data_IF_263144953941
#
_entry.id   IF_263144953941
#
_cell.length_a   1.000
_cell.length_b   1.000
_cell.length_c   1.000
_cell.angle_alpha   90.00
_cell.angle_beta   90.00
_cell.angle_gamma   90.00
#
_symmetry.space_group_name_H-M   'P 1'
#
loop_
_entity.id
_entity.type
_entity.pdbx_description
1 polymer ?
#
# COMPACT_ATOMS: atom_id res chain seq x y z
N UNK A 1 -9.95 -19.24 -38.24
CA UNK A 1 -8.73 -19.56 -37.20
C UNK A 1 -8.56 -18.64 -36.01
N UNK A 2 -9.42 -18.91 -35.10
CA UNK A 2 -9.39 -17.86 -34.10
C UNK A 2 -8.10 -18.13 -32.93
N UNK A 3 -7.16 -17.24 -33.04
CA UNK A 3 -6.74 -17.42 -32.18
C UNK A 3 -6.16 -16.95 -30.82
N UNK A 4 -6.57 -17.85 -29.79
CA UNK A 4 -7.04 -17.78 -28.52
C UNK A 4 -5.46 -16.76 -27.76
N UNK A 5 -6.12 -15.45 -27.46
CA UNK A 5 -4.55 -14.62 -27.00
C UNK A 5 -4.81 -15.05 -25.91
N UNK A 6 -3.86 -15.87 -25.61
CA UNK A 6 -3.20 -16.72 -23.80
C UNK A 6 -3.54 -15.49 -22.79
N UNK A 7 -3.51 -15.72 -21.53
CA UNK A 7 -3.14 -15.01 -20.45
C UNK A 7 -2.31 -14.32 -20.17
N UNK A 8 -1.08 -14.84 -20.78
CA UNK A 8 0.35 -14.75 -20.90
C UNK A 8 0.80 -13.06 -21.47
N UNK A 9 0.08 -12.83 -22.78
CA UNK A 9 0.09 -11.50 -23.55
C UNK A 9 -0.68 -10.93 -23.17
N UNK A 10 -1.67 -11.04 -22.34
CA UNK A 10 -2.61 -9.28 -21.49
C UNK A 10 -1.77 -9.33 -20.38
N UNK A 11 -0.52 -10.08 -19.63
CA UNK A 11 -0.36 -9.66 -18.77
C UNK A 11 1.56 -8.94 -18.87
N UNK A 12 1.71 -9.21 -20.37
CA UNK A 12 2.71 -8.98 -20.62
C UNK A 12 2.31 -7.45 -21.20
N UNK A 13 1.65 -7.03 -22.22
CA UNK A 13 0.97 -5.72 -22.07
C UNK A 13 0.53 -5.03 -21.29
N UNK A 14 0.24 -5.26 -20.08
CA UNK A 14 0.18 -4.49 -18.68
C UNK A 14 1.41 -4.28 -17.89
N UNK A 15 2.77 -4.86 -17.85
CA UNK A 15 4.08 -4.61 -17.87
C UNK A 15 4.58 -3.93 -18.96
N UNK A 16 4.02 -3.73 -20.44
CA UNK A 16 4.56 -2.54 -21.10
C UNK A 16 3.50 -1.35 -21.10
N UNK A 17 3.97 -0.27 -19.86
CA UNK A 17 3.05 0.65 -19.90
C UNK A 17 2.59 1.52 -21.30
N UNK A 18 1.39 1.68 -21.31
CA UNK A 18 0.68 2.82 -22.00
C UNK A 18 0.66 4.31 -21.47
N UNK A 19 1.30 4.99 -22.25
CA UNK A 19 1.34 6.76 -21.41
C UNK A 19 0.17 7.62 -21.42
N UNK A 20 -0.49 7.81 -20.75
CA UNK A 20 -0.99 9.37 -20.95
C UNK A 20 -2.62 9.11 -20.35
N UNK A 21 -2.97 9.64 -19.68
CA UNK A 21 -3.90 10.80 -18.82
C UNK A 21 -3.84 11.98 -17.32
N UNK A 22 -3.45 12.73 -17.65
CA UNK A 22 -3.94 13.90 -16.68
C UNK A 22 -4.88 13.02 -15.51
N UNK A 23 -4.96 12.75 -14.03
CA UNK A 23 -5.43 11.86 -13.75
C UNK A 23 -4.74 10.17 -13.94
N UNK A 24 -3.80 9.80 -13.73
CA UNK A 24 -3.18 8.11 -14.53
C UNK A 24 -3.71 7.62 -12.93
N UNK A 25 -3.77 6.04 -13.59
CA UNK A 25 -3.64 5.24 -13.03
C UNK A 25 -2.81 4.93 -11.61
N UNK A 26 -3.32 5.18 -10.63
CA UNK A 26 -1.87 5.56 -9.63
C UNK A 26 -1.37 3.86 -9.08
N UNK A 27 -2.11 2.56 -10.00
CA UNK A 27 -1.77 1.86 -9.79
C UNK A 27 -0.81 1.13 -10.55
N UNK A 28 -0.54 1.79 -11.83
CA UNK A 28 0.66 2.05 -12.61
C UNK A 28 1.91 2.82 -12.10
N UNK A 29 1.23 3.65 -11.60
CA UNK A 29 2.30 4.57 -11.16
C UNK A 29 3.29 4.26 -9.85
N UNK A 30 2.32 3.27 -9.22
CA UNK A 30 3.18 2.79 -8.39
C UNK A 30 4.42 1.56 -8.61
N UNK A 31 3.45 0.70 -9.96
CA UNK A 31 4.13 -0.19 -10.67
C UNK A 31 5.78 0.34 -10.85
N UNK A 32 5.29 0.99 -11.64
CA UNK A 32 6.41 2.13 -12.43
C UNK A 32 7.71 2.51 -11.12
N UNK A 33 7.12 3.38 -10.17
CA UNK A 33 7.81 3.12 -8.77
C UNK A 33 9.14 2.71 -8.33
N UNK A 34 7.65 1.22 -8.28
CA UNK A 34 9.03 -0.09 -7.95
C UNK A 34 9.63 -0.75 -8.63
N UNK A 35 9.66 -0.27 -10.19
CA UNK A 35 10.68 -0.61 -11.61
C UNK A 35 11.41 0.28 -11.35
N UNK A 36 11.70 1.64 -10.75
CA UNK A 36 12.46 2.36 -10.64
C UNK A 36 13.84 2.12 -9.36
N UNK A 37 13.48 1.86 -8.58
CA UNK A 37 14.00 1.33 -7.09
C UNK A 37 14.34 -0.07 -7.14
N UNK A 38 15.71 -0.01 -7.19
CA UNK A 38 16.51 -1.28 -7.45
C UNK A 38 15.76 -2.43 -6.50
N UNK A 39 15.86 -2.28 -5.03
CA UNK A 39 15.30 -3.30 -4.15
C UNK A 39 13.65 -3.64 -4.28
N UNK A 40 12.98 -3.00 -4.60
CA UNK A 40 11.37 -3.29 -4.81
C UNK A 40 11.45 -4.19 -6.32
N UNK A 41 12.00 -3.46 -7.14
CA UNK A 41 12.47 -4.12 -8.29
C UNK A 41 12.86 -5.75 -8.13
N UNK A 42 13.81 -5.70 -7.60
CA UNK A 42 14.23 -7.23 -7.52
C UNK A 42 13.78 -7.96 -6.34
N UNK A 43 12.79 -7.48 -5.35
CA UNK A 43 12.40 -8.14 -4.43
C UNK A 43 10.66 -8.74 -5.56
N UNK A 44 10.31 -7.98 -5.99
CA UNK A 44 9.39 -8.01 -6.85
C UNK A 44 9.43 -8.78 -7.81
N UNK A 45 10.38 -9.04 -8.69
CA UNK A 45 10.65 -10.12 -10.13
C UNK A 45 10.83 -11.69 -9.08
N UNK A 46 11.73 -11.29 -8.24
CA UNK A 46 11.76 -12.66 -7.35
C UNK A 46 10.20 -13.71 -7.06
N UNK A 47 9.29 -12.32 -6.51
CA UNK A 47 8.03 -13.06 -6.25
C UNK A 47 7.60 -13.71 -7.25
N UNK A 48 7.34 -12.45 -8.54
CA UNK A 48 6.84 -12.80 -9.24
C UNK A 48 6.93 -14.54 -10.38
N UNK A 49 8.62 -14.58 -10.07
CA UNK A 49 8.95 -15.73 -10.57
C UNK A 49 8.86 -17.07 -9.91
N UNK A 50 8.69 -16.91 -8.86
CA UNK A 50 8.56 -17.80 -7.60
C UNK A 50 6.82 -18.10 -8.26
N UNK A 51 5.94 -17.27 -8.18
CA UNK A 51 4.76 -17.36 -8.32
C UNK A 51 3.86 -18.21 -9.80
N UNK A 52 4.54 -17.25 -10.68
CA UNK A 52 4.17 -18.10 -12.38
C UNK A 52 5.16 -19.02 -12.87
N UNK A 53 6.13 -19.35 -11.58
CA UNK A 53 6.87 -21.08 -12.40
C UNK A 53 5.86 -22.08 -12.24
N UNK A 54 6.24 -22.71 -13.19
CA UNK A 54 5.24 -24.14 -13.04
C UNK A 54 5.72 -25.04 -11.76
N UNK A 55 4.69 -25.51 -11.40
CA UNK A 55 5.07 -26.81 -10.28
C UNK A 55 4.62 -28.21 -10.93
N UNK A 56 5.03 -29.31 -10.81
CA UNK A 56 5.31 -30.51 -10.92
C UNK A 56 3.86 -31.11 -11.47
N UNK A 57 2.66 -30.92 -10.84
CA UNK A 57 1.53 -31.23 -11.09
C UNK A 57 0.84 -30.62 -11.18
N UNK A 58 1.01 -29.21 -12.45
CA UNK A 58 0.59 -28.38 -12.80
C UNK A 58 0.13 -27.42 -12.52
N UNK A 59 -0.22 -27.70 -10.84
CA UNK A 59 -0.51 -26.24 -10.25
C UNK A 59 1.05 -25.18 -10.00
N UNK A 60 0.48 -24.22 -9.08
CA UNK A 60 1.30 -23.35 -8.76
C UNK A 60 2.21 -23.85 -7.63
N UNK A 61 3.46 -23.33 -7.50
CA UNK A 61 4.25 -23.67 -6.25
C UNK A 61 4.21 -22.62 -4.96
N UNK A 62 2.72 -22.81 -4.87
CA UNK A 62 2.41 -22.40 -3.65
C UNK A 62 2.87 -21.61 -2.36
N UNK A 63 3.77 -22.57 -1.98
CA UNK A 63 4.72 -22.23 -1.02
C UNK A 63 5.72 -22.06 -1.15
N UNK A 64 6.66 -21.49 -2.13
CA UNK A 64 7.71 -20.93 -2.53
C UNK A 64 7.08 -19.45 -2.93
N UNK A 65 6.06 -18.95 -3.80
CA UNK A 65 5.14 -18.10 -3.75
C UNK A 65 5.07 -17.27 -2.77
N UNK A 66 4.10 -18.22 -1.99
CA UNK A 66 4.13 -17.22 -0.82
C UNK A 66 5.32 -16.80 -0.02
N UNK A 67 6.45 -17.90 0.22
CA UNK A 67 7.65 -17.14 0.97
C UNK A 67 8.08 -15.97 0.25
N UNK A 68 8.15 -16.20 -0.89
CA UNK A 68 8.83 -14.93 -1.99
C UNK A 68 8.01 -13.37 -1.33
N UNK A 69 6.91 -13.68 -1.32
CA UNK A 69 5.79 -12.70 -0.77
C UNK A 69 5.61 -11.81 0.55
N UNK A 70 6.09 -12.69 1.03
CA UNK A 70 6.51 -12.82 2.66
C UNK A 70 8.27 -12.17 2.48
N UNK A 71 8.79 -11.94 1.68
CA UNK A 71 10.12 -11.57 1.68
C UNK A 71 9.73 -10.45 1.51
N UNK A 72 9.11 -10.36 0.10
CA UNK A 72 8.75 -8.74 -0.57
C UNK A 72 8.11 -8.00 0.85
N UNK A 73 7.21 -8.05 1.20
CA UNK A 73 6.75 -7.18 1.94
C UNK A 73 7.36 -6.84 3.68
N UNK A 74 8.25 -7.99 3.89
CA UNK A 74 8.81 -7.96 5.08
C UNK A 74 10.49 -6.75 4.43
N UNK A 75 10.51 -6.89 3.06
CA UNK A 75 12.24 -6.42 2.82
C UNK A 75 12.11 -5.18 2.09
N UNK A 76 11.07 -5.01 1.09
CA UNK A 76 10.42 -3.52 0.15
C UNK A 76 10.15 -2.54 1.11
N UNK A 77 10.55 -1.64 0.30
CA UNK A 77 10.82 -0.22 1.15
C UNK A 77 9.02 -0.10 0.91
N UNK A 78 8.39 0.04 2.16
CA UNK A 78 6.95 0.29 2.23
C UNK A 78 6.13 1.05 1.82
N UNK A 79 6.90 2.13 1.40
CA UNK A 79 5.88 3.54 0.69
C UNK A 79 5.75 2.68 -0.61
N UNK A 80 6.39 1.64 -1.34
CA UNK A 80 6.23 1.43 -2.37
C UNK A 80 5.45 0.09 -2.68
N UNK A 81 5.73 -0.81 -1.66
CA UNK A 81 5.10 -2.12 -1.63
C UNK A 81 3.87 -1.66 -0.68
N UNK A 82 3.46 -0.77 0.30
CA UNK A 82 1.91 -0.44 0.20
C UNK A 82 1.42 0.38 -0.92
N UNK A 83 1.75 1.31 -1.60
CA UNK A 83 1.46 1.88 -3.14
C UNK A 83 1.01 1.01 -4.20
N UNK A 84 1.97 -0.36 -4.22
CA UNK A 84 1.33 -1.43 -4.96
C UNK A 84 0.02 -2.21 -4.06
N UNK A 85 -0.22 -2.19 -2.99
CA UNK A 85 -1.34 -3.19 -2.61
C UNK A 85 -2.64 -2.06 -2.40
N UNK A 86 -2.43 -0.81 -2.28
CA UNK A 86 -3.32 0.14 -1.99
C UNK A 86 -3.87 1.64 -2.58
N UNK A 87 -3.11 1.31 -3.67
CA UNK A 87 -3.45 2.23 -4.84
C UNK A 87 -5.01 2.31 -4.70
N UNK A 88 -5.43 3.87 -5.04
CA UNK A 88 -6.76 4.50 -5.37
C UNK A 88 -7.38 3.41 -6.92
N UNK A 89 -8.29 3.40 -7.22
CA UNK A 89 -8.96 3.25 -8.48
C UNK A 89 -9.84 3.72 -8.65
N UNK A 90 -10.13 4.54 -9.78
CA UNK A 90 -11.35 5.38 -9.87
C UNK A 90 -12.01 4.16 -11.33
N UNK A 91 -12.04 2.85 -11.68
CA UNK A 91 -12.21 2.02 -12.36
C UNK A 91 -12.00 0.69 -12.47
N UNK A 92 -12.45 -0.36 -13.26
CA UNK A 92 -12.56 -1.69 -13.19
C UNK A 92 -11.23 -2.00 -13.60
N UNK A 93 -10.84 -1.72 -14.78
CA UNK A 93 -9.27 -1.62 -14.76
C UNK A 93 -8.51 -1.72 -14.17
N UNK A 94 -8.03 -0.52 -13.46
CA UNK A 94 -7.09 -0.14 -12.29
C UNK A 94 -7.28 -1.07 -10.62
N UNK A 95 -8.80 -1.19 -10.44
CA UNK A 95 -8.97 -2.13 -9.62
C UNK A 95 -8.88 -4.05 -9.82
N UNK A 96 -8.74 -3.88 -11.17
CA UNK A 96 -8.42 -5.85 -11.26
C UNK A 96 -6.84 -5.47 -11.00
N UNK A 97 -5.83 -4.41 -11.78
CA UNK A 97 -4.77 -4.82 -11.27
C UNK A 97 -4.58 -4.83 -10.09
N UNK A 98 -4.55 -3.87 -9.44
CA UNK A 98 -4.91 -3.71 -7.56
C UNK A 98 -5.11 -5.52 -7.57
N UNK A 99 -5.95 -5.54 -7.29
CA UNK A 99 -6.20 -7.26 -7.53
C UNK A 99 -5.33 -8.21 -7.89
N UNK A 100 -4.33 -8.12 -9.06
CA UNK A 100 -3.42 -8.91 -9.41
C UNK A 100 -2.30 -8.86 -8.79
N UNK A 101 -1.91 -8.09 -7.66
CA UNK A 101 -0.49 -7.39 -7.45
C UNK A 101 0.15 -8.58 -7.03
N UNK A 102 -0.17 -9.52 -6.51
CA UNK A 102 0.52 -10.98 -5.72
C UNK A 102 -0.17 -11.85 -6.29
N UNK A 103 -0.43 -11.83 -7.47
CA UNK A 103 -0.74 -13.08 -8.20
C UNK A 103 -1.82 -14.26 -7.57
N UNK A 104 -2.99 -13.78 -7.40
CA UNK A 104 -4.23 -14.14 -6.92
C UNK A 104 -4.67 -15.76 -6.77
N UNK A 105 -4.02 -16.07 -8.00
CA UNK A 105 -4.05 -17.78 -8.67
C UNK A 105 -3.17 -18.47 -8.07
N UNK A 106 -2.12 -18.00 -7.79
CA UNK A 106 -1.24 -18.30 -6.44
C UNK A 106 -1.46 -18.71 -5.49
N UNK A 107 -1.55 -17.88 -4.84
CA UNK A 107 -0.82 -16.86 -3.54
C UNK A 107 -2.40 -16.66 -2.73
N UNK A 108 -3.43 -16.58 -3.08
CA UNK A 108 -4.77 -16.55 -2.50
C UNK A 108 -5.65 -17.65 -2.99
N UNK A 109 -6.40 -17.90 -3.99
CA UNK A 109 -7.40 -18.72 -4.48
C UNK A 109 -6.57 -19.86 -3.77
N UNK A 110 -7.60 -21.02 -3.14
CA UNK A 110 -7.58 -22.07 -3.02
C UNK A 110 -6.90 -23.18 -4.50
N UNK A 111 -6.80 -24.56 -4.08
CA UNK A 111 -6.70 -25.80 -4.94
C UNK A 111 -8.24 -26.18 -5.45
N UNK A 112 -8.89 -26.01 -4.85
CA UNK A 112 -10.77 -26.21 -4.67
C UNK A 112 -11.07 -25.09 -5.72
N UNK A 113 -12.32 -25.73 -6.44
CA UNK A 113 -13.44 -24.48 -7.03
C UNK A 113 -14.15 -23.99 -6.44
N UNK A 114 -13.97 -24.02 -4.99
CA UNK A 114 -14.92 -23.38 -4.18
C UNK A 114 -13.72 -22.97 -2.71
N UNK A 115 -14.20 -21.78 -1.85
CA UNK A 115 -13.55 -21.48 -0.84
C UNK A 115 -13.95 -22.15 0.40
N UNK A 116 -13.55 -22.24 1.10
CA UNK A 116 -13.09 -23.37 2.69
C UNK A 116 -14.63 -22.61 3.70
N UNK A 117 -14.49 -23.06 4.28
CA UNK A 117 -15.32 -22.34 5.98
C UNK A 117 -13.66 -21.74 6.22
N UNK A 118 -14.32 -20.52 6.72
CA UNK A 118 -12.73 -19.40 7.32
C UNK A 118 -12.30 -19.76 8.39
N UNK A 119 -12.82 -20.96 9.28
CA UNK A 119 -12.29 -21.62 10.15
C UNK A 119 -11.32 -22.29 10.02
N UNK A 120 -10.79 -22.66 9.10
CA UNK A 120 -9.87 -23.69 8.16
C UNK A 120 -8.82 -22.82 8.03
N UNK A 121 -8.74 -21.96 7.14
CA UNK A 121 -7.48 -21.38 7.32
C UNK A 121 -6.86 -20.53 8.47
N UNK A 122 -7.82 -19.88 9.41
CA UNK A 122 -7.89 -19.38 11.30
C UNK A 122 -7.17 -20.71 11.88
N UNK A 123 -7.76 -22.19 11.76
CA UNK A 123 -7.02 -23.39 12.55
C UNK A 123 -5.86 -23.45 12.35
N UNK A 124 -5.57 -23.24 10.72
CA UNK A 124 -3.79 -23.55 9.95
C UNK A 124 -2.73 -22.05 10.61
N UNK A 125 -3.78 -21.23 10.74
CA UNK A 125 -2.82 -20.04 10.93
C UNK A 125 -2.42 -19.71 12.20
N UNK A 126 -3.29 -20.41 13.60
CA UNK A 126 -2.68 -20.58 14.70
C UNK A 126 -1.73 -20.98 15.15
N UNK A 127 -1.76 -22.44 14.31
CA UNK A 127 -0.83 -23.33 14.83
C UNK A 127 0.75 -22.96 13.55
N UNK A 128 0.67 -21.61 13.03
CA UNK A 128 1.87 -21.37 12.46
C UNK A 128 2.64 -20.49 13.08
N UNK A 129 3.50 -20.71 13.47
CA UNK A 129 5.18 -19.54 14.07
C UNK A 129 5.20 -18.36 12.87
N UNK A 130 4.55 -18.32 12.36
CA UNK A 130 4.70 -17.53 11.04
C UNK A 130 3.19 -16.79 10.89
N UNK A 131 2.38 -17.18 10.87
CA UNK A 131 0.66 -16.58 10.84
C UNK A 131 0.18 -16.41 11.61
N UNK A 132 0.53 -16.90 13.20
CA UNK A 132 -0.43 -16.62 14.44
C UNK A 132 0.28 -15.06 14.81
N UNK A 133 1.45 -14.78 14.57
CA UNK A 133 2.43 -13.50 15.26
C UNK A 133 1.66 -12.45 14.13
N UNK A 134 1.36 -12.76 12.75
CA UNK A 134 1.06 -11.56 12.33
C UNK A 134 -0.75 -11.28 11.90
N UNK A 135 -1.44 -12.65 12.49
CA UNK A 135 -2.87 -12.67 12.71
C UNK A 135 -3.34 -11.25 13.99
N UNK A 136 -2.05 -11.99 15.06
CA UNK A 136 -2.26 -11.01 16.41
C UNK A 136 -1.97 -9.99 16.22
N UNK A 137 -1.08 -9.30 15.21
CA UNK A 137 -0.07 -7.80 14.88
C UNK A 137 -1.76 -6.95 14.41
N UNK A 138 -2.41 -7.98 13.28
CA UNK A 138 -3.50 -7.13 12.66
C UNK A 138 -4.39 -7.11 13.26
N UNK A 139 -5.24 -8.00 14.31
CA UNK A 139 -6.12 -7.64 15.01
C UNK A 139 -5.97 -6.62 15.69
N UNK A 140 -5.05 -6.50 16.67
CA UNK A 140 -4.41 -5.30 17.50
C UNK A 140 -4.26 -3.94 17.01
N UNK A 141 -3.26 -3.93 15.73
CA UNK A 141 -3.03 -3.03 14.81
C UNK A 141 -4.25 -2.07 14.42
N UNK A 142 -5.05 -3.08 13.76
CA UNK A 142 -6.59 -2.73 13.20
C UNK A 142 -7.89 -2.88 14.13
N UNK A 143 -7.47 -2.62 15.35
CA UNK A 143 -8.43 -2.72 16.62
C UNK A 143 -9.50 -1.64 16.26
N UNK A 144 -11.01 -1.28 15.90
CA UNK A 144 -11.86 -0.03 15.62
C UNK A 144 -11.67 0.87 16.92
N UNK A 145 -11.36 1.93 16.81
CA UNK A 145 -11.04 2.75 17.77
C UNK A 145 -12.52 3.77 17.84
N UNK A 146 -13.38 3.49 19.12
CA UNK A 146 -15.02 4.10 18.93
C UNK A 146 -14.81 5.31 18.87
N UNK A 147 -13.72 6.26 19.37
CA UNK A 147 -13.60 7.54 19.30
C UNK A 147 -13.51 8.09 18.11
N UNK A 148 -13.02 7.32 17.45
CA UNK A 148 -12.62 7.96 15.97
C UNK A 148 -13.71 8.00 15.15
N UNK A 149 -13.64 9.64 13.97
CA UNK A 149 -15.04 8.86 13.16
C UNK A 149 -14.80 8.08 12.10
N UNK A 150 -13.71 7.98 11.61
CA UNK A 150 -13.18 6.45 10.04
C UNK A 150 -12.67 5.53 11.46
N UNK A 151 -13.13 5.20 12.71
CA UNK A 151 -12.97 3.97 13.44
C UNK A 151 -11.40 3.53 13.56
N UNK A 152 -10.73 4.67 12.96
CA UNK A 152 -8.68 4.68 13.35
C UNK A 152 -8.11 5.68 13.41
N UNK A 153 -7.57 5.81 14.65
CA UNK A 153 -6.64 6.98 15.10
C UNK A 153 -5.60 7.11 14.00
N UNK A 154 -5.04 8.04 13.79
CA UNK A 154 -4.26 8.53 12.45
C UNK A 154 -2.66 7.87 12.69
N UNK A 155 -2.37 7.55 13.66
CA UNK A 155 -1.10 6.96 13.87
C UNK A 155 -1.20 5.26 13.95
N UNK A 156 -2.44 4.92 14.47
CA UNK A 156 -2.73 3.72 14.23
C UNK A 156 -3.01 3.27 12.55
N UNK A 157 -3.46 3.89 11.58
CA UNK A 157 -3.30 3.77 10.42
C UNK A 157 -2.29 3.31 9.60
N UNK A 158 -1.31 4.11 9.88
CA UNK A 158 -0.15 3.16 9.64
C UNK A 158 0.37 1.74 9.89
N UNK A 159 0.25 1.79 11.18
CA UNK A 159 0.35 0.47 11.93
C UNK A 159 -0.38 -1.17 11.12
N UNK A 160 -1.92 -0.65 11.27
CA UNK A 160 -3.01 -1.31 10.64
C UNK A 160 -2.64 -1.53 9.21
N UNK A 161 -2.10 -0.90 7.75
CA UNK A 161 -1.94 -1.18 6.89
C UNK A 161 -0.60 -2.24 6.82
N UNK A 162 0.48 -1.70 7.58
CA UNK A 162 1.94 -2.11 7.91
C UNK A 162 1.07 -4.09 8.37
N UNK A 163 0.40 -4.03 9.02
CA UNK A 163 0.04 -5.66 9.54
C UNK A 163 -0.61 -6.53 8.34
N UNK A 164 -1.62 -5.49 7.88
CA UNK A 164 -2.40 -6.01 6.86
C UNK A 164 -1.56 -7.08 5.49
N UNK A 165 -0.76 -6.21 5.39
CA UNK A 165 0.34 -6.14 4.21
C UNK A 165 1.51 -7.37 4.77
N UNK A 166 1.73 -7.42 6.24
CA UNK A 166 2.35 -8.63 6.84
C UNK A 166 1.33 -9.81 6.93
N UNK A 167 0.20 -10.16 6.57
CA UNK A 167 -0.34 -11.01 6.58
C UNK A 167 -0.33 -11.90 4.92
N UNK A 168 0.10 -11.24 3.86
CA UNK A 168 0.50 -11.20 2.59
C UNK A 168 1.12 -12.64 2.52
N UNK A 169 0.87 -13.59 2.13
CA UNK A 169 1.55 -14.95 1.81
C UNK A 169 1.44 -15.84 3.11
N UNK A 170 0.73 -15.80 4.05
CA UNK A 170 0.45 -16.41 4.72
C UNK A 170 -1.02 -17.27 4.30
N UNK A 171 -1.48 -17.82 5.92
CA UNK A 171 -2.87 -18.53 6.07
C UNK A 171 -3.85 -17.94 5.26
N UNK A 172 -3.99 -16.87 6.01
CA UNK A 172 -4.79 -15.93 6.34
C UNK A 172 -4.41 -14.39 5.24
N UNK A 173 -3.89 -15.25 4.13
CA UNK A 173 -3.88 -13.86 2.80
C UNK A 173 -5.06 -13.16 2.73
N UNK A 174 -5.26 -11.75 3.09
CA UNK A 174 -6.70 -11.07 2.45
C UNK A 174 -6.25 -10.74 0.81
N UNK A 175 -7.10 -10.18 0.21
CA UNK A 175 -6.96 -9.90 -1.08
C UNK A 175 -9.07 -9.09 -1.16
N UNK A 176 -8.85 -7.88 -2.26
CA UNK A 176 -9.83 -7.35 -2.98
C UNK A 176 -10.52 -8.20 -3.43
N UNK A 177 -11.98 -8.38 -3.34
CA UNK A 177 -13.02 -8.99 -3.35
C UNK A 177 -13.67 -9.08 -5.08
N UNK A 178 -13.54 -8.00 -5.02
CA UNK A 178 -14.46 -7.61 -6.55
C UNK A 178 -13.13 -6.57 -7.23
N UNK A 179 -13.64 -6.32 -8.34
CA UNK A 179 -13.35 -4.81 -9.36
C UNK A 179 -14.11 -3.93 -9.50
N UNK A 180 -14.06 -3.87 -7.93
CA UNK A 180 -15.44 -2.46 -8.14
C UNK A 180 -15.64 -1.47 -7.07
N UNK A 181 -14.82 -2.16 -6.11
CA UNK A 181 -14.91 -1.95 -4.39
C UNK A 181 -13.33 -1.96 -3.55
N UNK A 182 -13.26 -1.62 -2.93
CA UNK A 182 -11.77 -1.89 -1.63
C UNK A 182 -12.33 -2.39 -0.84
N UNK A 183 -13.42 -3.20 -1.14
CA UNK A 183 -13.62 -4.77 -0.06
C UNK A 183 -12.90 -5.61 -0.28
N UNK A 184 -12.18 -6.09 0.97
CA UNK A 184 -11.34 -6.82 1.48
C UNK A 184 -11.45 -8.58 2.16
N UNK A 185 -11.15 -9.73 1.97
CA UNK A 185 -11.73 -10.56 2.91
C UNK A 185 -10.52 -11.87 2.62
N UNK A 186 -10.05 -12.51 3.21
CA UNK A 186 -9.21 -14.03 2.70
C UNK A 186 -10.22 -14.66 1.75
N UNK A 187 -9.34 -15.63 1.85
CA UNK A 187 -10.13 -16.70 0.42
C UNK A 187 -10.77 -18.07 1.40
N UNK A 188 -11.68 -17.32 1.49
CA UNK A 188 -12.76 -18.50 2.66
C UNK A 188 -14.47 -17.53 2.78
N UNK A 189 -15.09 -18.23 2.81
CA UNK A 189 -16.34 -18.02 3.45
C UNK A 189 -17.19 -18.67 4.71
N UNK A 190 -18.27 -18.50 5.20
CA UNK A 190 -18.85 -19.18 6.18
C UNK A 190 -20.36 -19.88 6.24
N UNK A 191 -20.32 -20.56 4.45
CA UNK A 191 -21.67 -20.92 4.70
C UNK A 191 -21.41 -22.65 5.17
N UNK A 192 -20.38 -23.56 5.07
CA UNK A 192 -20.46 -24.54 5.69
C UNK A 192 -19.36 -24.20 6.90
N UNK A 193 -20.24 -23.45 7.74
CA UNK A 193 -19.29 -23.11 9.40
C UNK A 193 -20.11 -23.89 10.44
N UNK A 194 -21.29 -24.49 10.37
CA UNK A 194 -22.60 -25.30 10.85
C UNK A 194 -22.56 -24.48 12.12
N UNK A 195 -22.56 -25.01 13.23
CA UNK A 195 -22.64 -24.63 14.26
C UNK A 195 -21.50 -23.05 14.63
N UNK A 196 -20.22 -23.63 14.21
CA UNK A 196 -19.42 -22.54 14.62
C UNK A 196 -19.52 -20.84 13.66
N UNK A 197 -20.73 -20.92 12.97
CA UNK A 197 -21.09 -20.04 12.01
C UNK A 197 -20.88 -18.52 12.41
N UNK A 198 -21.33 -18.20 13.65
CA UNK A 198 -20.92 -17.03 13.97
C UNK A 198 -19.52 -16.65 15.20
N UNK A 199 -18.33 -17.52 15.19
CA UNK A 199 -17.13 -17.46 15.41
C UNK A 199 -16.54 -17.01 13.89
N UNK A 200 -17.34 -17.87 12.72
CA UNK A 200 -16.64 -17.78 11.32
C UNK A 200 -16.62 -16.16 11.13
N UNK A 201 -17.82 -15.06 11.12
CA UNK A 201 -18.27 -14.29 10.90
C UNK A 201 -17.81 -13.11 11.94
N UNK A 202 -17.33 -13.41 12.86
CA UNK A 202 -16.79 -12.88 13.71
C UNK A 202 -15.23 -12.47 13.17
N UNK A 203 -14.33 -13.71 12.91
CA UNK A 203 -13.14 -13.76 12.19
C UNK A 203 -12.86 -13.06 10.62
N UNK A 204 -13.95 -13.46 10.01
CA UNK A 204 -14.41 -12.79 8.70
C UNK A 204 -14.64 -11.44 8.79
N UNK A 205 -15.18 -10.84 9.67
CA UNK A 205 -15.34 -9.75 9.59
C UNK A 205 -14.50 -8.64 10.57
N UNK A 206 -13.23 -9.42 10.82
CA UNK A 206 -12.18 -8.18 10.75
C UNK A 206 -11.37 -8.06 9.78
N UNK A 207 -11.62 -8.07 8.39
CA UNK A 207 -11.25 -7.42 7.05
C UNK A 207 -12.33 -7.16 6.38
N UNK A 208 -13.80 -7.54 6.36
CA UNK A 208 -15.00 -6.98 5.76
C UNK A 208 -16.16 -6.25 6.56
N UNK A 209 -15.96 -6.23 7.98
CA UNK A 209 -16.55 -5.14 8.85
C UNK A 209 -15.68 -4.16 9.65
N UNK A 210 -14.29 -3.80 9.08
CA UNK A 210 -13.27 -3.30 9.93
C UNK A 210 -13.71 -1.97 9.44
N UNK A 211 -13.96 -1.06 9.99
CA UNK A 211 -13.83 0.35 9.72
C UNK A 211 -12.57 1.27 10.17
N UNK A 212 -11.65 0.63 10.73
CA UNK A 212 -10.27 0.92 11.02
C UNK A 212 -9.48 0.90 10.12
N UNK A 213 -9.69 -0.35 9.10
CA UNK A 213 -9.22 -0.86 8.27
C UNK A 213 -9.17 -0.05 6.94
N UNK A 214 -10.29 0.15 6.37
CA UNK A 214 -11.39 0.87 5.52
C UNK A 214 -10.86 1.76 5.39
N UNK A 215 -11.57 2.63 6.75
CA UNK A 215 -10.84 4.40 7.02
C UNK A 215 -9.06 4.20 6.59
N UNK A 216 -8.33 3.35 7.33
CA UNK A 216 -6.92 3.41 6.84
C UNK A 216 -6.39 3.41 5.28
N UNK A 217 -6.95 2.17 4.46
CA UNK A 217 -6.82 2.19 3.18
C UNK A 217 -7.36 3.32 2.63
N UNK A 218 -8.71 3.93 2.80
CA UNK A 218 -9.16 5.35 2.44
C UNK A 218 -8.34 6.91 2.32
N UNK A 219 -7.37 6.59 3.44
CA UNK A 219 -7.15 7.37 4.10
C UNK A 219 -5.48 7.62 3.47
N UNK A 220 -4.90 6.61 3.11
CA UNK A 220 -3.52 6.16 2.04
C UNK A 220 -3.85 6.38 0.78
N UNK A 221 -5.07 5.96 0.30
CA UNK A 221 -5.69 6.44 -0.74
C UNK A 221 -5.29 8.11 -0.63
N UNK A 222 -5.97 9.01 0.00
CA UNK A 222 -6.18 10.07 -0.29
C UNK A 222 -4.74 11.07 0.13
N UNK A 223 -3.79 10.21 0.91
CA UNK A 223 -2.37 10.90 1.55
C UNK A 223 -1.68 10.06 0.42
N UNK A 224 -1.71 10.00 -1.07
CA UNK A 224 -0.88 9.34 -1.80
C UNK A 224 0.37 9.56 -1.80
N UNK A 225 1.28 9.17 -1.46
CA UNK A 225 3.01 9.31 -1.00
C UNK A 225 3.73 10.14 -1.90
N UNK A 226 4.53 11.76 -1.71
CA UNK A 226 4.73 11.85 -2.54
C UNK A 226 6.33 11.60 -2.91
N UNK A 227 6.77 10.45 -2.56
CA UNK A 227 7.67 9.84 -2.98
C UNK A 227 7.48 9.23 -4.37
N UNK A 228 6.27 8.81 -4.52
CA UNK A 228 5.75 8.38 -5.70
C UNK A 228 5.42 9.60 -6.93
N UNK A 229 5.58 10.76 -6.64
CA UNK A 229 5.36 12.04 -7.63
C UNK A 229 6.85 11.97 -8.24
N UNK A 230 7.30 12.29 -6.97
CA UNK A 230 9.31 13.06 -7.58
C UNK A 230 9.99 11.69 -8.12
N UNK A 231 9.61 10.80 -8.16
CA UNK A 231 10.11 9.11 -9.00
C UNK A 231 9.82 9.45 -10.39
N UNK A 232 8.63 10.13 -10.90
CA UNK A 232 7.73 9.88 -12.05
C UNK A 232 8.43 11.18 -12.80
N UNK A 233 9.11 12.19 -11.99
CA UNK A 233 9.56 13.24 -12.78
C UNK A 233 11.08 13.46 -12.75
N UNK A 234 12.25 12.86 -13.78
CA UNK A 234 13.42 13.61 -13.00
C UNK A 234 14.19 14.48 -13.63
N UNK A 235 13.06 15.44 -14.18
CA UNK A 235 13.78 16.64 -15.08
C UNK A 235 13.36 17.87 -14.35
N UNK A 236 12.90 17.75 -12.86
CA UNK A 236 13.23 18.83 -12.42
C UNK A 236 14.69 19.34 -12.16
N UNK A 237 14.43 20.74 -13.35
CA UNK A 237 16.19 21.73 -12.81
C UNK A 237 16.21 22.11 -11.49
N UNK A 238 17.19 22.52 -11.30
CA UNK A 238 18.03 22.65 -9.54
C UNK A 238 17.65 23.85 -9.34
N UNK A 239 16.37 24.71 -9.40
CA UNK A 239 16.83 26.39 -9.57
C UNK A 239 15.31 26.69 -8.74
N UNK A 240 14.99 26.03 -7.86
CA UNK A 240 13.75 27.06 -6.86
C UNK A 240 13.87 26.65 -5.95
N UNK A 241 15.36 26.18 -4.98
CA UNK A 241 15.33 26.31 -3.66
C UNK A 241 16.30 27.27 -2.72
N UNK A 242 16.35 28.38 -3.57
CA UNK A 242 16.77 29.75 -2.74
C UNK A 242 15.00 30.77 -2.41
N UNK A 243 13.94 30.70 -2.39
CA UNK A 243 13.39 31.80 -1.67
C UNK A 243 12.43 31.04 -0.94
N UNK A 244 12.64 30.64 0.28
CA UNK A 244 11.88 30.45 1.20
C UNK A 244 12.99 30.57 2.81
N UNK A 245 13.60 31.29 2.86
CA UNK A 245 14.27 31.96 4.21
C UNK A 245 14.02 33.41 4.04
N UNK A 246 12.84 34.01 4.40
CA UNK A 246 12.93 35.20 5.63
C UNK A 246 11.14 35.31 5.72
N UNK A 247 11.12 34.82 6.83
CA UNK A 247 10.03 35.43 7.72
C UNK A 247 9.95 35.04 9.44
N UNK A 248 11.04 35.93 9.94
CA UNK A 248 10.41 36.74 11.21
C UNK A 248 10.62 38.24 11.07
N UNK A 249 9.59 38.50 12.01
CA UNK A 249 10.29 40.03 12.72
C UNK A 249 9.94 41.91 12.39
N UNK A 250 8.65 42.03 12.80
CA UNK A 250 8.46 43.53 13.06
C UNK A 250 7.76 44.35 12.09
N UNK A 251 6.37 44.51 12.10
CA UNK A 251 5.63 45.42 12.42
C UNK A 251 5.71 46.57 13.56
N UNK A 252 6.34 47.39 13.37
CA UNK A 252 5.80 48.19 14.16
C UNK A 252 6.41 49.98 13.95
N UNK A 253 5.50 50.90 13.05
CA UNK A 253 5.91 52.13 13.02
C UNK A 253 7.11 53.03 12.68
N UNK A 254 6.39 53.15 11.44
CA UNK A 254 6.82 55.14 10.96
C UNK A 254 7.09 55.89 12.23
N UNK A 255 8.46 56.73 12.12
CA UNK A 255 8.90 57.61 12.65
C UNK A 255 10.17 58.22 12.17
N UNK A 256 9.24 59.48 11.75
CA UNK A 256 10.40 60.59 11.17
C UNK A 256 11.57 61.46 12.21
N UNK A 257 12.36 61.44 11.21
CA UNK A 257 13.38 62.66 11.68
C UNK A 257 14.98 62.55 11.93
N UNK A 258 15.33 63.00 10.97
CA UNK A 258 17.19 63.16 10.71
C UNK A 258 17.62 63.66 11.81
N UNK A 259 19.49 63.28 11.21
CA UNK A 259 19.86 64.58 12.26
C UNK A 259 20.10 65.23 13.77
N UNK A 260 21.31 64.46 14.05
CA UNK A 260 21.77 64.72 15.76
C UNK A 260 23.29 64.86 15.16
N UNK A 261 23.88 65.76 15.04
CA UNK A 261 25.42 66.12 15.02
C UNK A 261 26.28 65.39 16.49
N UNK A 262 27.30 65.50 16.05
CA UNK A 262 28.29 65.49 17.51
C UNK A 262 29.23 66.97 17.11
N UNK A 263 29.18 67.49 18.40
CA UNK A 263 29.65 68.89 18.87
C UNK A 263 31.23 68.39 19.19
N UNK A 264 32.35 68.51 19.04
CA UNK A 264 33.71 68.81 19.55
C UNK A 264 33.87 69.75 18.60
N UNK A 265 34.49 70.99 19.33
CA UNK A 265 35.16 71.78 19.97
C UNK A 265 36.78 71.36 20.35
N UNK A 266 37.79 72.38 20.05
CA UNK A 266 38.05 73.87 19.84
C UNK A 266 39.29 74.05 19.31
N UNK A 267 39.97 75.34 19.15
CA UNK A 267 41.02 75.77 18.00
C UNK A 267 42.00 75.94 18.59
N UNK A 268 42.84 76.47 17.70
CA UNK A 268 44.05 77.82 17.75
C UNK A 268 44.77 77.40 16.21
N UNK A 269 44.61 79.09 15.51
CA UNK A 269 45.72 80.26 16.00
C UNK A 269 47.16 79.70 15.50
N UNK A 270 47.72 79.73 14.28
CA UNK A 270 48.81 80.16 13.76
C UNK A 270 48.99 79.48 12.38
#
# INVERSE_FOLDING_TARGET
>A
MVRCLGPALLLLLLLLGSVSSVGGNRCVDAAEACTADARCQRLRSEYVAQCLGRAAQGGCPRARCRRALRRFFARGPPALTHALLFCPCAGPACAERRRQTFVPSCAFSGPGPAPPSCLEPLNFCERSRVCRPRLLAFQVSCTPAPSAPDGCLLDQRARCLRAYAGLVGTAVTPNYVDNVSARVAPWCDCGASGNRREDCEAFRGLFTRNRCLDGAIQAFASGWPPVLLDQLNPQGDPEHSLLQVSSTCRALERRSLLSILPVLALPALL
#
